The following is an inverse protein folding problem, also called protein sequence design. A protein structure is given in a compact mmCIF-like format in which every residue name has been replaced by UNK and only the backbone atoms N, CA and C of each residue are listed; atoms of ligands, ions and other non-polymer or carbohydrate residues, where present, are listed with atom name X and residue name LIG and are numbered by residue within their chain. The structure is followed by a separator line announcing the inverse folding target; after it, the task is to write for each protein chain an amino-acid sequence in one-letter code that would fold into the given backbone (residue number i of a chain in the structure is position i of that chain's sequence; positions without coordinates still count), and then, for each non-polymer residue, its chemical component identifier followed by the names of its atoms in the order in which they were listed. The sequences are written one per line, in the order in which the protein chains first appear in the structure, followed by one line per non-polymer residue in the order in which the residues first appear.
data_IF_935063825922
#
_entry.id   IF_935063825922
#
_cell.length_a   1.000
_cell.length_b   1.000
_cell.length_c   1.000
_cell.angle_alpha   90.00
_cell.angle_beta   90.00
_cell.angle_gamma   90.00
#
_symmetry.space_group_name_H-M   'P 1'
#
loop_
_entity.id
_entity.type
_entity.pdbx_description
1 polymer ?
#
# COMPACT_ATOMS: atom_id res chain seq x y z
N UNK A 1 -27.87 36.89 -5.11
CA UNK A 1 -27.91 35.36 -4.55
C UNK A 1 -27.24 34.41 -5.78
N UNK A 2 -26.08 34.10 -5.22
CA UNK A 2 -24.76 33.40 -5.53
C UNK A 2 -25.78 32.09 -6.15
N UNK A 3 -25.18 31.85 -7.44
CA UNK A 3 -25.35 30.77 -8.01
C UNK A 3 -24.84 29.03 -7.43
N UNK A 4 -25.68 28.82 -6.81
CA UNK A 4 -25.02 27.35 -6.25
C UNK A 4 -25.10 26.41 -7.03
N UNK A 5 -23.88 26.31 -8.19
CA UNK A 5 -23.42 25.09 -9.23
C UNK A 5 -23.22 24.23 -8.04
N UNK A 6 -23.93 23.25 -8.20
CA UNK A 6 -24.10 21.79 -7.70
C UNK A 6 -22.98 21.50 -8.21
N UNK A 7 -21.48 20.93 -7.93
CA UNK A 7 -20.66 20.05 -8.22
C UNK A 7 -21.35 18.56 -8.52
N UNK A 8 -22.02 18.13 -9.37
CA UNK A 8 -22.80 17.16 -10.09
C UNK A 8 -20.77 16.31 -9.81
N UNK A 9 -20.14 15.82 -9.31
CA UNK A 9 -18.79 15.07 -9.04
C UNK A 9 -19.38 13.62 -10.09
N UNK A 10 -19.33 13.55 -11.38
CA UNK A 10 -19.42 12.56 -12.39
C UNK A 10 -18.88 11.58 -11.68
N UNK A 11 -19.31 10.12 -11.95
CA UNK A 11 -19.39 9.09 -11.32
C UNK A 11 -17.86 8.30 -11.44
N UNK A 12 -17.03 9.11 -12.37
CA UNK A 12 -15.56 8.49 -12.58
C UNK A 12 -14.41 8.91 -11.86
N UNK A 13 -14.86 10.33 -11.44
CA UNK A 13 -13.83 10.87 -10.82
C UNK A 13 -13.88 11.04 -9.15
N UNK A 14 -12.73 10.58 -8.96
CA UNK A 14 -12.29 10.17 -7.41
C UNK A 14 -11.47 10.94 -6.93
N UNK A 15 -12.07 11.79 -5.91
CA UNK A 15 -11.29 13.01 -5.11
C UNK A 15 -10.21 11.90 -3.75
N UNK A 16 -8.65 12.27 -4.40
CA UNK A 16 -7.80 11.89 -3.76
C UNK A 16 -7.83 12.55 -1.71
N UNK A 17 -8.13 11.37 -1.14
CA UNK A 17 -8.76 12.08 0.16
C UNK A 17 -7.33 12.35 1.13
N UNK A 18 -5.95 12.44 0.60
CA UNK A 18 -4.79 12.92 1.04
C UNK A 18 -4.65 14.00 0.40
N UNK A 19 -4.49 14.32 -0.96
CA UNK A 19 -4.05 15.79 -1.81
C UNK A 19 -5.02 16.28 -2.37
N UNK A 20 -6.72 16.05 -2.13
CA UNK A 20 -7.46 16.34 -2.30
C UNK A 20 -7.23 16.49 -4.61
N UNK A 21 -6.53 15.96 -5.10
CA UNK A 21 -6.65 15.89 -6.15
C UNK A 21 -7.57 15.11 -6.89
N UNK A 22 -7.75 15.74 -7.99
CA UNK A 22 -9.24 14.69 -8.84
C UNK A 22 -8.45 13.74 -9.95
N UNK A 23 -8.50 12.52 -9.60
CA UNK A 23 -7.85 11.30 -9.99
C UNK A 23 -9.06 10.88 -11.38
N UNK A 24 -8.97 10.83 -12.66
CA UNK A 24 -9.66 10.36 -13.38
C UNK A 24 -9.06 8.68 -13.34
N UNK A 25 -9.99 7.89 -12.59
CA UNK A 25 -9.98 6.43 -12.26
C UNK A 25 -9.60 5.83 -13.59
N UNK A 26 -10.53 6.27 -14.68
CA UNK A 26 -10.67 5.64 -16.24
C UNK A 26 -9.11 5.38 -16.46
N UNK A 27 -8.61 6.31 -16.86
CA UNK A 27 -7.16 6.69 -17.15
C UNK A 27 -6.18 6.18 -16.45
N UNK A 28 -6.08 6.13 -15.18
CA UNK A 28 -5.35 5.44 -14.35
C UNK A 28 -5.47 4.01 -14.61
N UNK A 29 -6.30 3.25 -14.67
CA UNK A 29 -6.74 2.18 -15.13
C UNK A 29 -6.26 1.82 -16.68
N UNK A 30 -6.15 2.63 -17.74
CA UNK A 30 -5.51 2.80 -18.89
C UNK A 30 -4.17 2.53 -18.90
N UNK A 31 -3.81 3.37 -18.08
CA UNK A 31 -2.44 3.39 -17.88
C UNK A 31 -1.35 2.27 -17.59
N UNK A 32 -2.35 1.97 -16.23
CA UNK A 32 -1.95 0.41 -15.90
C UNK A 32 -2.31 -0.70 -16.77
N UNK A 33 -2.98 -0.80 -17.59
CA UNK A 33 -3.12 -1.93 -18.39
C UNK A 33 -2.22 -1.83 -19.08
N UNK A 34 -1.66 -0.75 -20.02
CA UNK A 34 -1.03 -0.62 -21.12
C UNK A 34 0.68 -0.94 -20.49
N UNK A 35 0.49 -0.66 -19.19
CA UNK A 35 1.95 -0.95 -18.34
C UNK A 35 2.03 -2.20 -18.17
N UNK A 36 1.26 -2.87 -17.46
CA UNK A 36 1.30 -4.74 -17.51
C UNK A 36 1.32 -5.02 -19.34
N UNK A 37 0.77 -4.77 -20.51
CA UNK A 37 0.57 -5.64 -21.56
C UNK A 37 2.53 -5.36 -22.15
N UNK A 38 2.60 -4.07 -21.91
CA UNK A 38 4.20 -4.10 -22.05
C UNK A 38 5.68 -4.71 -21.36
N UNK A 39 4.78 -5.13 -19.78
CA UNK A 39 5.76 -6.08 -19.43
C UNK A 39 5.43 -7.66 -19.65
N UNK A 40 4.13 -7.83 -20.09
CA UNK A 40 3.92 -9.25 -20.40
C UNK A 40 3.40 -9.78 -19.25
N UNK A 41 2.67 -8.94 -18.34
CA UNK A 41 2.37 -9.49 -16.76
C UNK A 41 1.05 -9.30 -17.09
N UNK A 42 0.21 -10.79 -16.47
CA UNK A 42 -0.93 -10.77 -16.14
C UNK A 42 -1.45 -10.15 -15.18
N UNK A 43 -2.87 -9.97 -15.18
CA UNK A 43 -3.78 -8.93 -14.16
C UNK A 43 -3.94 -9.49 -12.55
N UNK A 44 -4.19 -10.65 -12.92
CA UNK A 44 -3.93 -11.58 -11.35
C UNK A 44 -3.47 -12.45 -11.56
N UNK A 45 -3.44 -13.58 -10.02
CA UNK A 45 -2.56 -14.27 -9.74
C UNK A 45 -1.19 -13.83 -9.56
N UNK A 46 0.02 -15.09 -9.33
CA UNK A 46 1.16 -14.69 -8.90
C UNK A 46 1.84 -13.87 -9.74
N UNK A 47 2.25 -12.91 -9.16
CA UNK A 47 3.37 -11.81 -9.90
C UNK A 47 2.87 -11.03 -10.97
N UNK A 48 1.11 -11.09 -10.89
CA UNK A 48 0.30 -10.50 -12.00
C UNK A 48 0.60 -8.40 -11.47
N UNK A 49 0.05 -7.88 -11.67
CA UNK A 49 -0.05 -6.32 -11.88
C UNK A 49 -1.31 -6.38 -10.28
N UNK A 50 -2.52 -6.32 -10.21
CA UNK A 50 -2.71 -6.42 -8.90
C UNK A 50 -1.88 -7.00 -7.87
N UNK A 51 -1.69 -8.06 -7.89
CA UNK A 51 -0.71 -8.44 -6.95
C UNK A 51 0.63 -8.18 -6.55
N UNK A 52 1.11 -7.31 -7.07
CA UNK A 52 2.65 -6.26 -7.05
C UNK A 52 1.75 -5.35 -6.52
N UNK A 53 0.84 -4.41 -7.23
CA UNK A 53 -0.41 -3.11 -6.47
C UNK A 53 0.09 -3.80 -4.68
N UNK A 54 -1.33 -4.83 -4.70
CA UNK A 54 -1.75 -4.69 -3.52
C UNK A 54 -0.17 -5.17 -2.32
N UNK A 55 0.77 -5.89 -3.14
CA UNK A 55 1.85 -6.00 -2.02
C UNK A 55 2.23 -4.61 -1.49
N UNK A 56 2.58 -3.89 -2.54
CA UNK A 56 3.51 -2.52 -2.46
C UNK A 56 2.74 -1.77 -1.21
N UNK A 57 1.02 -1.99 -1.64
CA UNK A 57 0.38 -1.68 -0.53
C UNK A 57 0.55 -1.81 0.89
N UNK A 58 0.95 -3.21 0.87
CA UNK A 58 0.67 -3.85 2.51
C UNK A 58 2.04 -3.36 3.05
N UNK A 59 3.15 -3.15 2.26
CA UNK A 59 4.41 -3.80 2.58
C UNK A 59 4.24 -1.98 2.91
N UNK A 60 3.94 -0.92 2.20
CA UNK A 60 4.30 0.81 2.87
C UNK A 60 2.84 0.70 4.00
N UNK A 61 2.09 0.37 4.24
CA UNK A 61 1.62 -0.06 5.40
C UNK A 61 2.05 -0.53 6.59
N UNK A 62 2.57 -1.47 6.39
CA UNK A 62 3.68 -2.12 7.65
C UNK A 62 4.38 -1.54 7.90
N UNK A 63 5.48 -0.65 6.93
CA UNK A 63 6.39 0.40 7.26
C UNK A 63 6.16 1.69 8.08
N UNK A 64 4.83 2.54 7.67
CA UNK A 64 3.57 3.12 8.24
C UNK A 64 4.07 3.07 9.87
N UNK A 65 3.28 1.82 9.74
CA UNK A 65 2.74 1.02 11.50
C UNK A 65 3.97 1.10 12.23
N UNK A 66 5.44 0.75 11.45
CA UNK A 66 6.50 0.09 12.16
C UNK A 66 7.34 1.68 12.56
N UNK A 67 7.02 2.60 11.72
CA UNK A 67 7.77 4.10 12.14
C UNK A 67 6.84 4.54 12.61
N UNK A 68 5.56 4.40 13.18
CA UNK A 68 4.83 4.70 14.48
C UNK A 68 5.03 4.27 16.06
N UNK A 69 5.19 3.03 15.62
CA UNK A 69 5.62 1.63 16.38
C UNK A 69 7.01 2.49 17.21
N UNK A 70 7.99 3.07 15.92
CA UNK A 70 9.87 3.54 16.88
C UNK A 70 9.58 4.53 17.33
N UNK A 71 8.05 5.47 16.58
CA UNK A 71 8.78 6.84 16.51
C UNK A 71 9.71 7.69 15.79
N UNK A 72 10.24 6.86 15.06
CA UNK A 72 11.04 7.59 13.99
C UNK A 72 11.15 6.52 12.46
N UNK A 73 11.71 7.65 11.32
CA UNK A 73 11.74 7.05 10.07
C UNK A 73 12.49 5.89 10.19
N UNK A 74 12.88 5.44 8.89
CA UNK A 74 13.36 4.48 8.72
C UNK A 74 15.28 4.87 8.10
N UNK A 75 16.71 4.48 8.87
CA UNK A 75 17.55 5.65 8.95
C UNK A 75 17.62 6.50 9.59
N UNK A 76 16.18 7.08 10.68
CA UNK A 76 16.75 7.85 11.15
C UNK A 76 16.95 7.95 12.38
N UNK A 77 17.30 8.52 13.81
CA UNK A 77 17.55 9.09 14.84
C UNK A 77 17.23 8.06 15.92
N UNK A 78 17.41 6.97 16.12
CA UNK A 78 16.61 5.81 16.98
C UNK A 78 16.42 6.95 18.40
N UNK A 79 14.70 7.13 18.84
CA UNK A 79 14.18 8.20 20.09
C UNK A 79 14.63 7.05 21.19
N UNK A 80 14.48 5.74 21.30
CA UNK A 80 14.17 4.26 22.04
C UNK A 80 15.79 3.36 21.95
N UNK A 81 15.69 2.79 22.94
CA UNK A 81 16.76 1.18 22.19
C UNK A 81 16.24 0.49 21.12
N UNK A 82 15.06 0.18 21.04
CA UNK A 82 14.81 -0.38 19.70
C UNK A 82 14.84 0.09 18.70
N UNK A 83 15.09 -0.87 17.48
CA UNK A 83 15.75 -0.31 16.36
C UNK A 83 14.91 -1.28 15.59
N UNK A 84 14.74 -1.13 13.68
CA UNK A 84 14.27 -1.94 13.16
C UNK A 84 15.48 -3.00 12.99
N UNK A 85 15.12 -4.17 12.42
CA UNK A 85 15.81 -5.17 12.74
C UNK A 85 15.51 -6.17 10.91
N UNK A 86 15.21 -5.44 10.05
CA UNK A 86 15.09 -6.13 8.78
C UNK A 86 13.70 -6.59 8.74
N UNK A 87 13.85 -7.08 7.78
CA UNK A 87 12.20 -8.06 7.25
C UNK A 87 12.08 -9.05 7.23
N UNK A 88 10.88 -10.00 7.08
CA UNK A 88 11.06 -11.23 7.03
C UNK A 88 9.43 -11.39 5.75
N UNK A 89 9.83 -12.46 4.81
CA UNK A 89 8.94 -12.88 4.00
C UNK A 89 7.60 -13.54 4.62
N UNK A 90 6.28 -13.06 4.49
CA UNK A 90 5.50 -13.80 4.64
C UNK A 90 4.06 -13.83 3.19
N UNK A 91 3.62 -15.14 2.93
CA UNK A 91 2.60 -14.91 1.88
C UNK A 91 1.04 -14.44 2.50
N UNK A 92 0.63 -13.69 1.99
CA UNK A 92 -0.85 -13.02 2.32
C UNK A 92 -1.67 -14.18 1.24
N UNK A 93 -2.84 -14.86 2.05
CA UNK A 93 -3.77 -15.30 0.54
C UNK A 93 -4.73 -13.85 0.25
N UNK A 94 -5.14 -13.46 -0.89
CA UNK A 94 -5.56 -13.07 -0.99
C UNK A 94 -6.70 -13.27 -2.39
N UNK A 95 -7.98 -12.75 -2.52
CA UNK A 95 -8.88 -13.03 -3.58
C UNK A 95 -8.33 -12.66 -4.73
N UNK A 96 -7.13 -12.82 -5.45
CA UNK A 96 -6.27 -11.96 -6.62
C UNK A 96 -5.10 -12.97 -6.67
N UNK A 97 -4.98 -13.83 -5.86
CA UNK A 97 -4.15 -15.06 -5.59
C UNK A 97 -3.32 -14.57 -4.24
N UNK A 98 -2.26 -15.64 -4.32
CA UNK A 98 -1.09 -15.35 -2.89
C UNK A 98 0.06 -14.18 -2.98
N UNK A 99 -0.50 -13.70 -2.37
CA UNK A 99 0.62 -12.43 -2.26
C UNK A 99 1.87 -12.49 -1.32
N UNK A 100 3.04 -12.90 -2.06
CA UNK A 100 4.35 -12.62 -1.49
C UNK A 100 4.82 -10.83 -0.93
N UNK A 101 5.33 -10.75 0.29
CA UNK A 101 5.00 -9.25 1.12
C UNK A 101 6.65 -9.82 2.08
N UNK A 102 7.00 -8.51 2.43
CA UNK A 102 8.16 -8.10 3.09
C UNK A 102 7.81 -7.71 4.54
N UNK A 103 7.68 -8.28 5.51
CA UNK A 103 7.47 -7.48 6.88
C UNK A 103 8.24 -7.21 7.40
N UNK A 104 7.94 -5.54 8.09
CA UNK A 104 9.10 -5.12 8.78
C UNK A 104 9.24 -5.93 10.40
N UNK A 105 10.12 -5.94 10.96
CA UNK A 105 10.26 -6.32 12.16
C UNK A 105 11.03 -5.03 13.11
N UNK A 106 10.89 -5.19 14.31
CA UNK A 106 11.93 -4.24 15.33
C UNK A 106 12.89 -5.23 16.31
N UNK A 107 13.50 -4.78 16.53
CA UNK A 107 14.99 -5.89 17.28
C UNK A 107 14.27 -6.52 18.64
N UNK A 108 13.14 -5.89 19.19
CA UNK A 108 13.02 -6.30 20.41
C UNK A 108 11.46 -6.89 20.42
N UNK A 109 11.24 -7.22 19.14
CA UNK A 109 9.93 -8.34 18.94
C UNK A 109 8.81 -7.89 19.01
N UNK A 110 8.46 -6.56 20.00
CA UNK A 110 7.79 -5.99 20.60
C UNK A 110 6.46 -5.58 19.33
N UNK A 111 6.85 -4.96 18.20
CA UNK A 111 5.63 -4.62 17.47
C UNK A 111 4.45 -5.44 16.81
N UNK A 112 3.85 -4.94 16.83
CA UNK A 112 2.28 -6.04 16.67
C UNK A 112 1.93 -5.06 15.87
N UNK A 113 1.68 -5.97 14.10
CA UNK A 113 1.53 -5.42 13.15
C UNK A 113 -0.63 -5.51 13.12
N UNK A 114 -1.15 -3.95 12.74
CA UNK A 114 -2.76 -4.58 12.84
C UNK A 114 -3.53 -5.14 11.39
N UNK A 115 -2.81 -4.35 10.40
CA UNK A 115 -3.18 -4.98 8.71
C UNK A 115 -2.91 -5.99 8.38
N UNK A 116 -1.40 -7.02 9.24
CA UNK A 116 -1.06 -8.33 8.59
C UNK A 116 -0.89 -8.57 10.29
N UNK A 117 -1.99 -9.20 10.65
CA UNK A 117 -1.22 -9.43 11.96
C UNK A 117 -0.95 -10.92 12.29
N UNK A 118 0.21 -11.40 13.07
CA UNK A 118 1.44 -11.97 13.19
C UNK A 118 0.38 -13.44 13.51
N UNK A 119 0.75 -14.54 12.28
CA UNK A 119 0.46 -16.00 12.10
C UNK A 119 -0.90 -15.95 12.17
N UNK A 120 -1.54 -15.22 11.28
CA UNK A 120 -3.22 -15.29 11.28
C UNK A 120 -2.80 -15.90 9.47
#
# INVERSE_FOLDING_TARGET
MSDTTDVVVDEEMMIDPVTGEIIDQKELAERLLAQAREQGVSLTGPGGLLSQLTKNVLETALEAELTEHLGHDHGGTPIGENMRNGTQTKTVLTEIGPVEIEVPRDRDGSFEPVIVPKRK
#
